data_IF_096244625573
#
_entry.id   IF_096244625573
#
_cell.length_a   1.000
_cell.length_b   1.000
_cell.length_c   1.000
_cell.angle_alpha   90.00
_cell.angle_beta   90.00
_cell.angle_gamma   90.00
#
_symmetry.space_group_name_H-M   'P 1'
#
loop_
_entity.id
_entity.type
_entity.pdbx_description
1 polymer ?
#
# COMPACT_ATOMS: atom_id res chain seq x y z
N UNK A 1 -17.29 -17.55 -7.24
CA UNK A 1 -16.65 -16.87 -7.69
C UNK A 1 -15.34 -16.83 -7.63
N UNK A 2 -14.35 -17.36 -8.39
CA UNK A 2 -12.56 -17.46 -7.03
C UNK A 2 -12.01 -17.84 -8.84
N UNK A 3 -11.79 -16.60 -9.14
CA UNK A 3 -11.06 -16.82 -10.54
C UNK A 3 -10.52 -15.28 -11.22
N UNK A 4 -9.48 -14.81 -10.00
CA UNK A 4 -8.94 -13.85 -10.97
C UNK A 4 -7.81 -13.07 -9.68
N UNK A 5 -6.97 -13.81 -8.85
CA UNK A 5 -5.70 -13.27 -7.77
C UNK A 5 -4.65 -14.06 -8.38
N UNK A 6 -3.68 -13.54 -8.65
CA UNK A 6 -2.72 -13.49 -8.49
C UNK A 6 -2.21 -13.06 -7.37
N UNK A 7 -1.80 -14.10 -6.31
CA UNK A 7 -1.21 -13.45 -5.20
C UNK A 7 -1.02 -12.71 -4.81
N UNK A 8 -1.09 -12.18 -4.06
CA UNK A 8 0.13 -11.44 -3.21
C UNK A 8 1.39 -11.29 -3.00
N UNK A 9 1.63 -13.03 -2.59
CA UNK A 9 2.93 -13.89 -2.35
C UNK A 9 3.23 -13.88 -4.08
N UNK A 10 2.87 -13.44 -4.89
CA UNK A 10 3.46 -13.45 -6.21
C UNK A 10 4.09 -12.54 -6.27
N UNK A 11 3.75 -10.96 -5.93
CA UNK A 11 4.03 -9.43 -5.96
C UNK A 11 5.27 -9.12 -5.37
N UNK A 12 6.12 -10.25 -4.22
CA UNK A 12 6.99 -10.17 -3.60
C UNK A 12 6.72 -8.70 -2.77
N UNK A 13 5.79 -8.31 -2.14
CA UNK A 13 5.83 -6.66 -1.55
C UNK A 13 6.40 -7.10 -0.73
N UNK A 14 7.37 -5.26 -0.29
CA UNK A 14 8.17 -5.86 0.59
C UNK A 14 7.83 -4.45 1.92
N UNK A 15 8.55 -4.76 3.23
CA UNK A 15 8.14 -3.16 3.92
C UNK A 15 8.65 -1.87 3.51
N UNK A 16 8.94 -1.61 2.58
CA UNK A 16 9.13 -0.31 2.03
C UNK A 16 9.41 0.22 0.46
N UNK A 17 8.22 -0.85 -0.16
CA UNK A 17 7.75 -0.52 -1.24
C UNK A 17 6.61 0.64 -1.12
N UNK A 18 6.07 0.85 -2.33
CA UNK A 18 4.99 1.70 -2.31
C UNK A 18 4.37 1.03 -3.53
N UNK A 19 3.00 0.95 -2.71
CA UNK A 19 1.70 -0.09 -3.23
C UNK A 19 0.41 0.68 -3.49
N UNK A 20 -0.21 0.28 -4.84
CA UNK A 20 -1.31 1.10 -5.17
C UNK A 20 -2.11 -0.42 -5.51
N UNK A 21 -3.32 -0.26 -4.77
CA UNK A 21 -4.43 -0.77 -5.11
C UNK A 21 -5.71 0.24 -5.81
N UNK A 22 -6.06 -0.01 -6.66
CA UNK A 22 -7.20 0.73 -7.26
C UNK A 22 -8.32 0.55 -7.11
N UNK A 23 -8.65 -0.88 -6.56
CA UNK A 23 -10.24 -1.69 -6.57
C UNK A 23 -10.05 -1.77 -5.81
N UNK A 24 -9.78 -1.07 -4.19
CA UNK A 24 -9.58 -2.13 -3.20
C UNK A 24 -10.77 -2.49 -2.48
N UNK A 25 -12.03 -2.73 -2.70
CA UNK A 25 -13.09 -3.06 -1.77
C UNK A 25 -13.12 -4.11 -2.38
N UNK A 26 -13.57 -5.18 -2.11
CA UNK A 26 -14.02 -5.18 -0.39
C UNK A 26 -12.72 -5.90 0.76
N UNK A 27 -11.66 -5.19 0.43
CA UNK A 27 -10.32 -5.14 0.96
C UNK A 27 -9.32 -6.29 1.49
N UNK A 28 -9.83 -7.53 0.92
CA UNK A 28 -8.86 -8.79 1.27
C UNK A 28 -7.83 -8.51 1.02
N UNK A 29 -7.51 -7.87 -0.50
CA UNK A 29 -6.19 -8.20 -1.29
C UNK A 29 -5.28 -7.33 -0.49
N UNK A 30 -5.55 -5.70 0.05
CA UNK A 30 -5.44 -4.84 0.24
C UNK A 30 -4.79 -5.28 1.44
N UNK A 31 -5.42 -5.99 2.61
CA UNK A 31 -5.13 -6.47 3.86
C UNK A 31 -3.82 -7.20 4.03
N UNK A 32 -3.90 -8.40 2.79
CA UNK A 32 -2.79 -9.00 2.74
C UNK A 32 -1.42 -8.12 2.43
N UNK A 33 -1.62 -7.35 1.55
CA UNK A 33 -0.54 -6.58 0.97
C UNK A 33 0.30 -5.86 2.56
N UNK A 34 -1.07 -5.17 3.29
CA UNK A 34 -0.85 -4.31 4.12
C UNK A 34 0.47 -5.19 5.17
N UNK A 35 -0.31 -6.60 5.47
CA UNK A 35 0.22 -7.91 6.63
C UNK A 35 1.32 -7.93 5.97
N UNK A 36 2.02 -8.22 4.53
CA UNK A 36 3.55 -9.01 3.96
C UNK A 36 4.05 -7.18 4.39
N UNK A 37 3.74 -5.91 4.11
CA UNK A 37 4.25 -4.78 4.84
C UNK A 37 4.62 -4.53 6.32
N UNK A 38 3.61 -5.10 7.04
CA UNK A 38 4.12 -4.92 7.95
C UNK A 38 5.45 -5.97 8.55
N UNK A 39 5.11 -7.14 8.12
CA UNK A 39 6.20 -7.99 8.25
C UNK A 39 7.74 -7.60 8.36
N UNK A 40 7.74 -6.99 9.61
CA UNK A 40 9.82 -6.46 10.23
C UNK A 40 10.46 -7.72 9.75
N UNK A 41 11.40 -7.80 8.56
CA UNK A 41 12.48 -8.53 8.93
C UNK A 41 13.21 -8.93 10.47
N UNK A 42 13.36 -9.66 10.88
CA UNK A 42 14.20 -9.91 12.26
C UNK A 42 15.28 -8.70 12.18
N UNK A 43 15.15 -8.24 12.79
CA UNK A 43 16.27 -6.92 12.96
C UNK A 43 17.28 -7.71 12.56
N UNK A 44 18.41 -7.90 11.91
CA UNK A 44 19.79 -8.16 11.52
C UNK A 44 20.56 -6.85 12.26
N UNK A 45 21.07 -6.89 13.03
CA UNK A 45 21.91 -5.69 13.73
C UNK A 45 22.56 -4.87 12.68
N UNK A 46 22.18 -3.35 12.57
CA UNK A 46 23.40 -2.67 11.90
C UNK A 46 22.83 -1.65 10.87
N UNK A 47 21.87 -2.17 10.28
CA UNK A 47 22.16 -1.12 8.66
C UNK A 47 20.60 0.03 8.84
N UNK A 48 21.14 1.12 9.40
CA UNK A 48 20.02 2.02 9.61
C UNK A 48 19.26 2.58 8.56
N UNK A 49 19.79 2.98 7.18
CA UNK A 49 19.65 2.95 5.56
C UNK A 49 18.44 1.83 5.57
N UNK A 50 18.40 0.59 5.86
CA UNK A 50 17.57 -0.29 5.92
C UNK A 50 16.13 -0.26 6.89
N UNK A 51 16.38 -0.07 7.83
CA UNK A 51 15.02 0.84 8.93
C UNK A 51 14.46 2.12 8.38
N UNK A 52 15.19 3.04 7.29
CA UNK A 52 14.50 3.95 7.42
C UNK A 52 13.48 3.62 5.59
N UNK A 53 14.51 2.89 4.96
CA UNK A 53 13.17 2.46 3.58
C UNK A 53 12.08 1.48 4.04
N UNK A 54 12.08 0.55 5.30
CA UNK A 54 11.31 0.07 5.85
C UNK A 54 10.26 1.07 6.63
N UNK A 55 10.30 2.39 6.62
CA UNK A 55 9.85 3.17 7.22
C UNK A 55 8.94 3.60 6.29
N UNK A 56 9.13 3.93 5.02
CA UNK A 56 9.03 4.52 3.84
C UNK A 56 7.77 4.01 2.81
N UNK A 57 7.46 2.79 3.19
CA UNK A 57 6.67 2.28 2.76
C UNK A 57 5.41 2.15 3.32
N UNK A 58 4.18 2.29 2.43
CA UNK A 58 2.95 2.72 2.46
C UNK A 58 1.35 1.85 1.00
N UNK A 59 0.56 1.73 1.65
CA UNK A 59 -0.59 1.39 0.52
C UNK A 59 -1.30 2.18 0.51
N UNK A 60 -1.51 2.54 -0.96
CA UNK A 60 -3.10 3.76 -0.88
C UNK A 60 -3.74 2.28 -1.80
N UNK A 61 -4.73 2.55 -1.43
CA UNK A 61 -6.49 1.59 -1.43
C UNK A 61 -6.85 3.06 -1.82
N UNK A 62 -7.49 2.61 -3.10
CA UNK A 62 -8.53 3.56 -3.76
C UNK A 62 -9.91 2.48 -4.36
N UNK A 63 -10.58 3.20 -3.79
CA UNK A 63 -12.29 2.59 -4.72
C UNK A 63 -13.20 4.08 -5.29
N UNK A 64 -13.72 3.85 -6.34
CA UNK A 64 -14.74 5.12 -6.72
C UNK A 64 -15.71 5.15 -6.24
N UNK A 65 -16.37 4.40 -5.22
CA UNK A 65 -17.78 4.13 -4.90
C UNK A 65 -16.85 4.38 -3.16
N UNK A 66 -17.81 5.43 -2.94
CA UNK A 66 -17.86 5.83 -1.06
C UNK A 66 -18.15 4.25 0.00
N UNK A 67 -19.14 4.19 -0.40
CA UNK A 67 -19.67 2.96 0.41
C UNK A 67 -18.63 1.87 0.56
N UNK A 68 -18.21 1.28 -0.79
CA UNK A 68 -16.95 0.54 -0.94
C UNK A 68 -15.82 0.77 -0.14
N UNK A 69 -15.70 2.12 -0.03
CA UNK A 69 -14.22 2.63 0.56
C UNK A 69 -14.53 3.04 1.90
N UNK A 70 -15.75 3.04 2.25
CA UNK A 70 -15.93 2.57 4.22
C UNK A 70 -16.57 1.19 4.51
N UNK A 71 -16.58 0.24 3.56
CA UNK A 71 -16.53 -1.16 3.81
C UNK A 71 -14.81 -1.41 4.11
N UNK A 72 -14.10 -0.80 2.96
CA UNK A 72 -12.49 -1.02 2.73
C UNK A 72 -11.86 -0.59 4.35
N UNK A 73 -12.22 0.53 5.10
CA UNK A 73 -12.01 1.23 5.94
C UNK A 73 -12.06 0.58 6.93
N UNK A 74 -13.46 -0.22 7.32
CA UNK A 74 -13.97 -0.63 8.34
C UNK A 74 -13.46 -2.10 8.67
N UNK A 75 -12.64 -2.67 7.71
CA UNK A 75 -12.55 -3.72 7.40
C UNK A 75 -10.49 -3.81 7.54
N UNK A 76 -9.81 -2.86 7.13
CA UNK A 76 -7.96 -2.02 7.57
C UNK A 76 -8.69 -1.94 8.82
N UNK A 77 -9.44 -1.28 9.15
CA UNK A 77 -9.48 -1.05 10.91
C UNK A 77 -8.76 -1.95 12.08
N UNK A 78 -8.99 -3.31 11.72
CA UNK A 78 -8.38 -4.57 12.21
C UNK A 78 -7.23 -4.59 12.47
N UNK A 79 -6.43 -3.65 11.54
CA UNK A 79 -5.23 -4.08 10.85
C UNK A 79 -4.52 -2.76 11.72
N UNK A 80 -4.53 -1.71 11.91
CA UNK A 80 -4.53 -0.77 12.75
C UNK A 80 -3.24 -0.41 12.16
N UNK A 81 -2.58 -0.40 10.72
CA UNK A 81 -1.85 -0.03 10.29
C UNK A 81 -1.86 1.74 10.23
N UNK A 82 -0.24 2.49 10.40
CA UNK A 82 -0.16 3.35 9.70
C UNK A 82 0.76 3.89 8.36
N UNK A 83 0.43 2.75 7.90
CA UNK A 83 0.88 2.63 6.31
C UNK A 83 -0.42 2.16 5.78
N UNK A 84 -1.52 2.20 5.79
CA UNK A 84 -2.49 2.61 4.96
C UNK A 84 -3.19 3.80 4.43
N UNK A 85 -3.25 4.70 3.33
CA UNK A 85 -3.98 5.37 2.73
C UNK A 85 -5.14 5.15 2.00
N UNK A 86 -6.41 5.23 2.32
CA UNK A 86 -7.71 5.15 1.60
C UNK A 86 -8.03 6.49 1.10
N UNK A 87 -8.06 5.71 -0.76
CA UNK A 87 -8.85 7.41 -1.39
C UNK A 87 -9.90 6.61 -1.77
N UNK A 88 -10.74 7.95 -2.19
CA UNK A 88 -12.26 8.04 -3.24
C UNK A 88 -11.87 8.78 -4.38
N UNK A 89 -11.51 8.57 -5.33
CA UNK A 89 -11.58 8.72 -6.61
C UNK A 89 -11.68 7.87 -8.20
N UNK A 90 -12.14 8.35 -9.06
CA UNK A 90 -11.91 7.44 -10.36
C UNK A 90 -10.68 7.00 -10.73
N UNK A 91 -9.98 6.29 -10.36
CA UNK A 91 -9.08 5.48 -10.95
C UNK A 91 -7.93 6.25 -12.36
N UNK A 92 -9.09 6.77 -13.17
CA UNK A 92 -8.53 7.21 -14.68
C UNK A 92 -7.72 8.58 -14.17
N UNK A 93 -8.12 8.94 -13.07
CA UNK A 93 -7.97 10.81 -13.08
C UNK A 93 -7.47 10.71 -11.62
N UNK A 94 -6.67 9.27 -11.02
CA UNK A 94 -6.22 9.09 -9.72
C UNK A 94 -4.90 10.71 -9.62
N UNK A 95 -4.85 11.98 -9.23
CA UNK A 95 -3.70 12.75 -9.47
C UNK A 95 -2.29 11.74 -8.93
N UNK A 96 -1.41 12.04 -10.22
CA UNK A 96 0.03 11.90 -10.24
C UNK A 96 0.45 12.29 -9.04
N UNK A 97 0.57 11.96 -7.76
CA UNK A 97 1.46 13.16 -6.72
C UNK A 97 3.07 13.08 -7.02
N UNK A 98 3.45 14.36 -6.77
CA UNK A 98 5.14 14.59 -7.16
C UNK A 98 5.72 14.59 -5.80
N UNK A 99 6.73 13.48 -5.07
CA UNK A 99 7.51 13.74 -3.89
C UNK A 99 8.91 14.49 -4.30
N UNK A 100 9.11 15.08 -3.03
CA UNK A 100 10.62 15.85 -3.09
C UNK A 100 11.32 14.57 -2.11
N UNK A 101 12.08 14.08 -3.20
CA UNK A 101 13.27 13.16 -2.45
C UNK A 101 14.50 13.63 -2.91
N UNK A 102 15.43 13.58 -2.03
CA UNK A 102 16.54 14.01 -2.12
C UNK A 102 17.49 15.32 -2.47
N UNK A 103 16.56 16.59 -2.23
CA UNK A 103 16.10 17.38 -2.71
C UNK A 103 16.21 17.61 -4.19
N UNK A 104 15.22 16.81 -4.88
CA UNK A 104 14.63 16.81 -6.18
C UNK A 104 13.09 16.39 -6.06
N UNK A 105 12.47 17.01 -7.04
CA UNK A 105 10.87 16.51 -7.27
C UNK A 105 10.82 15.44 -8.21
N UNK A 106 10.74 14.29 -7.80
CA UNK A 106 10.18 13.28 -8.77
C UNK A 106 8.86 12.66 -8.41
N UNK A 107 8.40 12.52 -9.99
CA UNK A 107 7.01 11.59 -9.66
C UNK A 107 7.00 10.55 -8.92
N UNK A 108 5.63 10.11 -8.00
CA UNK A 108 5.57 9.54 -7.37
C UNK A 108 5.25 8.18 -7.80
N UNK A 109 6.71 7.06 -7.94
CA UNK A 109 6.45 5.75 -8.57
C UNK A 109 5.59 5.03 -7.53
N UNK A 110 5.12 4.05 -7.84
CA UNK A 110 4.35 2.70 -6.93
C UNK A 110 5.44 1.77 -7.73
N UNK A 111 5.86 0.95 -6.88
CA UNK A 111 6.58 -0.09 -7.13
C UNK A 111 5.97 -1.08 -7.94
N UNK A 112 5.76 -1.44 -8.97
CA UNK A 112 4.79 -2.10 -10.21
C UNK A 112 3.41 -1.12 -10.40
#
# INVERSE_FOLDING_TARGET
EEVSMVPPELLHVRPGHRVLDMCAAPGSKTQQLLEHMMRTPAATDGDEAAVADVEDGFVIANDADYKRCHLLVHQAKRLNSPRLLVTNHDAQTLPTRMVAMNGSTERLRFDR
#
